data_IF_737474715275
#
_entry.id   IF_737474715275
#
_cell.length_a   1.000
_cell.length_b   1.000
_cell.length_c   1.000
_cell.angle_alpha   90.00
_cell.angle_beta   90.00
_cell.angle_gamma   90.00
#
_symmetry.space_group_name_H-M   'P 1'
#
loop_
_entity.id
_entity.type
_entity.pdbx_description
1 polymer ?
#
# COMPACT_ATOMS: atom_id res chain seq x y z
N UNK A 1 -9.56 6.22 18.94
CA UNK A 1 -10.03 5.53 17.75
C UNK A 1 -10.22 6.13 16.18
N UNK A 2 -9.06 6.10 15.02
CA UNK A 2 -9.62 6.62 14.06
C UNK A 2 -10.22 5.88 12.92
N UNK A 3 -11.73 6.57 13.43
CA UNK A 3 -12.87 6.08 12.86
C UNK A 3 -12.60 6.76 10.98
N UNK A 4 -12.72 5.83 10.22
CA UNK A 4 -12.68 6.65 8.93
C UNK A 4 -14.10 6.61 8.10
N UNK A 5 -14.29 7.84 7.88
CA UNK A 5 -15.53 8.01 7.33
C UNK A 5 -15.57 7.60 6.00
N UNK A 6 -17.05 7.31 5.82
CA UNK A 6 -17.58 6.65 4.48
C UNK A 6 -16.70 6.83 3.62
N UNK A 7 -16.45 7.77 3.12
CA UNK A 7 -16.04 8.47 1.62
C UNK A 7 -14.25 8.44 1.63
N UNK A 8 -13.62 8.46 3.00
CA UNK A 8 -12.13 8.02 3.09
C UNK A 8 -12.52 6.70 3.12
N UNK A 9 -13.46 5.52 3.72
CA UNK A 9 -13.12 4.29 2.93
C UNK A 9 -13.05 3.97 1.22
N UNK A 10 -14.32 4.96 0.80
CA UNK A 10 -14.22 4.65 -0.97
C UNK A 10 -13.10 4.62 -1.03
N UNK A 11 -12.70 5.93 -0.96
CA UNK A 11 -11.00 6.39 -1.01
C UNK A 11 -9.87 5.71 -0.78
N UNK A 12 -9.94 4.55 -0.26
CA UNK A 12 -8.98 3.67 0.11
C UNK A 12 -9.58 2.27 -0.98
N UNK A 13 -10.35 2.05 -1.10
CA UNK A 13 -10.83 0.61 -2.12
C UNK A 13 -10.14 0.72 -3.10
N UNK A 14 -10.30 1.97 -4.40
CA UNK A 14 -10.26 1.77 -5.45
C UNK A 14 -8.16 1.53 -5.71
N UNK A 15 -7.20 2.29 -5.08
CA UNK A 15 -6.07 2.42 -4.33
C UNK A 15 -5.46 0.76 -3.79
N UNK A 16 -6.05 0.42 -3.06
CA UNK A 16 -6.09 -1.34 -2.10
C UNK A 16 -5.92 -2.38 -3.50
N UNK A 17 -7.22 -2.02 -4.00
CA UNK A 17 -7.18 -3.18 -4.82
C UNK A 17 -6.10 -3.30 -5.46
N UNK A 18 -5.87 -1.78 -6.38
CA UNK A 18 -4.91 -1.37 -7.28
C UNK A 18 -3.43 -1.40 -7.10
N UNK A 19 -3.34 -1.89 -5.42
CA UNK A 19 -2.08 -2.12 -5.09
C UNK A 19 -1.78 -3.68 -4.57
N UNK A 20 -2.82 -4.11 -4.62
CA UNK A 20 -3.27 -5.40 -4.35
C UNK A 20 -2.45 -6.32 -5.78
N UNK A 21 -3.06 -5.58 -7.07
CA UNK A 21 -2.83 -6.39 -8.34
C UNK A 21 -1.44 -6.43 -8.53
N UNK A 22 -0.96 -5.15 -8.13
CA UNK A 22 0.62 -4.53 -8.69
C UNK A 22 1.79 -5.66 -7.46
N UNK A 23 1.21 -5.88 -6.22
CA UNK A 23 1.96 -6.40 -5.18
C UNK A 23 2.33 -7.92 -5.87
N UNK A 24 0.72 -8.58 -6.01
CA UNK A 24 0.91 -9.76 -6.54
C UNK A 24 1.81 -10.35 -8.33
N UNK A 25 1.70 -8.83 -9.00
CA UNK A 25 2.36 -9.35 -9.92
C UNK A 25 4.12 -9.58 -9.60
N UNK A 26 4.28 -8.09 -8.49
CA UNK A 26 5.43 -8.37 -8.14
C UNK A 26 6.58 -9.20 -7.69
N UNK A 27 5.31 -10.32 -6.31
CA UNK A 27 5.38 -11.48 -6.08
C UNK A 27 6.03 -12.78 -6.57
N UNK A 28 5.31 -12.37 -7.90
CA UNK A 28 5.53 -13.91 -8.97
C UNK A 28 6.67 -13.42 -9.49
N UNK A 29 6.75 -12.00 -9.89
CA UNK A 29 7.99 -11.47 -10.93
C UNK A 29 9.42 -12.02 -9.96
N UNK A 30 9.12 -11.54 -8.25
CA UNK A 30 10.64 -12.09 -7.05
C UNK A 30 10.46 -13.64 -7.38
N UNK A 31 9.24 -14.16 -6.82
CA UNK A 31 9.36 -15.42 -6.98
C UNK A 31 10.37 -16.26 -8.53
N UNK A 32 9.69 -15.91 -9.72
CA UNK A 32 10.22 -16.12 -10.59
C UNK A 32 11.55 -16.11 -11.01
N UNK A 33 12.20 -14.95 -10.41
CA UNK A 33 13.83 -14.54 -10.43
C UNK A 33 14.69 -15.68 -9.77
N UNK A 34 13.87 -15.68 -8.22
CA UNK A 34 14.63 -16.65 -7.37
C UNK A 34 14.40 -18.13 -7.80
N UNK A 35 13.64 -17.91 -8.62
CA UNK A 35 13.42 -20.20 -8.72
C UNK A 35 14.82 -19.59 -10.04
N UNK A 36 14.77 -19.37 -10.58
CA UNK A 36 16.07 -19.21 -12.20
C UNK A 36 17.44 -19.03 -11.32
N UNK A 37 17.74 -18.19 -10.46
CA UNK A 37 18.53 -18.32 -10.10
C UNK A 37 19.56 -19.31 -8.58
N UNK A 38 18.15 -20.15 -8.49
CA UNK A 38 18.65 -21.40 -7.83
C UNK A 38 19.42 -21.13 -6.30
N UNK A 39 19.82 -19.71 -5.73
CA UNK A 39 20.93 -19.29 -4.58
C UNK A 39 20.24 -19.56 -3.69
N UNK A 40 18.82 -19.52 -3.15
CA UNK A 40 18.31 -19.41 -2.37
C UNK A 40 17.30 -20.56 -1.69
N UNK A 41 17.21 -21.10 -0.29
CA UNK A 41 16.56 -21.98 0.16
C UNK A 41 14.95 -21.36 0.15
N UNK A 42 13.96 -22.69 -0.27
CA UNK A 42 12.24 -22.26 -0.95
C UNK A 42 11.79 -21.21 0.32
N UNK A 43 12.41 -20.85 1.44
CA UNK A 43 11.35 -20.28 2.69
C UNK A 43 11.85 -18.91 2.55
N UNK A 44 13.24 -18.85 1.82
CA UNK A 44 14.08 -17.28 1.66
C UNK A 44 13.01 -16.73 0.19
N UNK A 45 12.55 -17.43 -0.87
CA UNK A 45 12.38 -17.41 -1.70
C UNK A 45 10.83 -16.32 -1.59
N UNK A 46 10.01 -17.46 -0.58
CA UNK A 46 8.91 -17.01 -0.24
C UNK A 46 8.74 -15.76 0.70
N UNK A 47 10.11 -15.37 1.15
CA UNK A 47 9.62 -14.34 2.25
C UNK A 47 10.35 -12.87 1.25
N UNK A 48 11.20 -12.98 0.35
CA UNK A 48 11.62 -12.31 -0.76
C UNK A 48 10.39 -12.01 -1.89
N UNK A 49 9.19 -13.17 -1.88
CA UNK A 49 8.09 -12.70 -2.92
C UNK A 49 7.05 -11.74 -1.40
N UNK A 50 6.90 -12.55 -0.23
CA UNK A 50 6.05 -11.18 -0.01
C UNK A 50 6.14 -10.34 0.33
N UNK A 51 7.87 -9.73 0.68
CA UNK A 51 8.48 -8.19 0.67
C UNK A 51 7.87 -7.75 -0.37
N UNK A 52 8.57 -8.62 -1.35
CA UNK A 52 7.38 -7.51 -2.97
C UNK A 52 6.33 -7.20 -3.17
N UNK A 53 5.85 -8.23 -2.57
CA UNK A 53 3.95 -7.93 -2.70
C UNK A 53 3.97 -7.01 -1.48
N UNK A 54 4.30 -6.81 -0.66
CA UNK A 54 3.97 -5.60 0.69
C UNK A 54 4.29 -4.62 0.09
N UNK A 55 6.02 -4.23 -0.23
CA UNK A 55 6.29 -3.21 -1.28
C UNK A 55 5.34 -2.74 -2.12
N UNK A 56 5.08 -3.34 -3.19
CA UNK A 56 4.24 -3.19 -4.64
C UNK A 56 3.17 -2.57 -4.23
N UNK A 57 2.08 -3.33 -2.27
CA UNK A 57 1.28 -2.61 -2.46
C UNK A 57 1.29 -1.18 -1.74
N UNK A 58 2.38 -0.86 -0.69
CA UNK A 58 2.92 0.10 -0.31
C UNK A 58 2.85 1.49 -1.22
N UNK A 59 3.59 0.92 -2.05
CA UNK A 59 3.92 1.89 -2.96
C UNK A 59 2.55 3.01 -4.05
N UNK A 60 1.42 1.81 -3.71
CA UNK A 60 0.30 2.66 -4.04
C UNK A 60 -0.58 3.06 -3.09
N UNK A 61 -0.50 2.14 -1.73
CA UNK A 61 -1.47 3.08 -1.33
C UNK A 61 -1.21 4.12 -0.61
N UNK A 62 -0.17 4.04 -0.26
CA UNK A 62 0.52 5.25 0.77
C UNK A 62 0.43 6.90 -0.10
N UNK A 63 0.69 6.84 -1.52
CA UNK A 63 0.63 8.08 -2.17
C UNK A 63 -0.89 8.30 -2.70
N UNK A 64 -1.56 7.29 -2.98
CA UNK A 64 -3.13 7.78 -3.55
C UNK A 64 -3.94 7.16 -2.97
N UNK A 65 -3.95 6.86 -1.35
CA UNK A 65 -5.04 6.87 -0.39
C UNK A 65 -4.40 7.57 0.92
N UNK A 66 -3.10 7.19 1.13
CA UNK A 66 -3.02 7.50 2.57
C UNK A 66 -3.01 8.76 2.65
N UNK A 67 -2.06 9.28 1.83
CA UNK A 67 -1.28 11.08 1.63
C UNK A 67 -2.46 12.05 1.67
N UNK A 68 -3.43 11.40 0.56
CA UNK A 68 -4.91 12.86 0.49
C UNK A 68 -6.08 13.18 1.76
N UNK A 69 -5.50 11.32 2.33
CA UNK A 69 -6.54 11.64 3.30
C UNK A 69 -6.00 12.31 4.90
N UNK A 70 -4.59 12.19 4.93
CA UNK A 70 -3.99 12.91 5.60
C UNK A 70 -4.22 14.41 5.69
N UNK A 71 -3.84 14.74 4.30
CA UNK A 71 -3.86 16.17 3.75
C UNK A 71 -4.89 16.95 3.93
N UNK A 72 -5.91 15.99 3.63
CA UNK A 72 -7.62 16.65 3.96
C UNK A 72 -8.08 16.98 5.52
N UNK A 73 -7.24 15.98 6.39
CA UNK A 73 -7.27 15.71 7.65
C UNK A 73 -6.64 17.05 8.04
N UNK A 74 -5.61 17.30 7.71
CA UNK A 74 -4.68 18.30 7.97
C UNK A 74 -5.31 19.39 8.02
N UNK A 75 -5.85 19.76 6.35
CA UNK A 75 -6.03 21.05 6.19
C UNK A 75 -8.05 21.47 7.02
N UNK A 76 -8.68 20.58 7.40
CA UNK A 76 -9.41 20.55 8.27
C UNK A 76 -9.79 21.17 9.82
N UNK A 77 -8.23 20.54 9.92
CA UNK A 77 -7.80 21.26 11.42
C UNK A 77 -7.35 22.46 11.46
N UNK A 78 -6.55 23.06 10.47
CA UNK A 78 -6.09 24.75 10.42
C UNK A 78 -7.53 25.19 10.22
N UNK A 79 -8.49 24.81 9.11
CA UNK A 79 -9.52 25.71 8.82
C UNK A 79 -10.22 25.95 10.25
N UNK A 80 -10.62 25.31 11.16
CA UNK A 80 -11.32 25.20 12.57
C UNK A 80 -10.42 26.09 13.26
N UNK A 81 -8.84 26.28 13.38
CA UNK A 81 -8.09 27.01 14.02
C UNK A 81 -8.15 28.57 13.35
N UNK A 82 -8.28 28.45 12.22
CA UNK A 82 -8.47 29.63 11.60
C UNK A 82 -10.13 30.82 12.11
N UNK A 83 -10.76 30.32 12.36
CA UNK A 83 -12.44 30.29 12.51
C UNK A 83 -12.27 30.57 14.21
N UNK A 84 -11.66 30.35 15.13
CA UNK A 84 -11.57 30.93 16.34
C UNK A 84 -10.36 31.84 16.91
#
# INVERSE_FOLDING_TARGET
MFRLTPSERQTLTGPFVVGCVLGICAAAASWGFDREYQHISDGLMLLGALEAFVAGVAVVIIPLAVLPIVVRRLMARKAVKAVR
#
